data_IF_022707109479
#
_entry.id   IF_022707109479
#
_cell.length_a   1.000
_cell.length_b   1.000
_cell.length_c   1.000
_cell.angle_alpha   90.00
_cell.angle_beta   90.00
_cell.angle_gamma   90.00
#
_symmetry.space_group_name_H-M   'P 1'
#
loop_
_entity.id
_entity.type
_entity.pdbx_description
1 polymer ?
#
# COMPACT_ATOMS: atom_id res chain seq x y z
N UNK A 1 14.61 7.40 5.69
CA UNK A 1 13.65 6.72 6.77
C UNK A 1 12.25 7.62 7.00
N UNK A 2 11.15 6.70 6.57
CA UNK A 2 10.22 7.53 6.96
C UNK A 2 9.29 7.39 8.51
N UNK A 3 9.33 9.06 9.08
CA UNK A 3 9.47 9.46 10.48
C UNK A 3 10.69 9.73 10.87
N UNK A 4 10.36 10.23 11.89
CA UNK A 4 11.91 11.20 11.99
C UNK A 4 12.87 10.59 13.38
N UNK A 5 12.77 10.24 14.63
CA UNK A 5 13.37 9.42 15.63
C UNK A 5 12.71 7.74 15.72
N UNK A 6 11.14 8.16 15.78
CA UNK A 6 10.72 6.71 15.43
C UNK A 6 10.38 6.70 13.90
N UNK A 7 10.14 5.02 13.81
CA UNK A 7 9.84 4.77 12.54
C UNK A 7 8.14 5.25 12.18
N UNK A 8 7.78 5.30 10.87
CA UNK A 8 6.16 5.74 10.52
C UNK A 8 6.06 4.29 11.07
N UNK A 9 4.57 4.59 12.02
CA UNK A 9 3.47 2.83 12.49
C UNK A 9 3.15 3.21 10.69
N UNK A 10 3.07 1.49 10.89
CA UNK A 10 1.96 0.37 10.09
C UNK A 10 0.99 1.20 9.94
N UNK A 11 -0.16 0.51 8.63
CA UNK A 11 -1.13 1.17 8.76
C UNK A 11 -2.33 0.32 10.09
N UNK A 12 -1.76 -1.37 10.22
CA UNK A 12 -2.45 -2.03 10.92
C UNK A 12 -2.35 -1.36 12.34
N UNK A 13 -1.06 -0.42 13.21
CA UNK A 13 -1.10 -0.10 14.17
C UNK A 13 -1.45 1.74 14.28
N UNK A 14 -2.23 2.20 13.40
CA UNK A 14 -3.09 3.40 13.66
C UNK A 14 -4.20 2.79 14.27
N UNK A 15 -4.38 4.18 15.55
CA UNK A 15 -5.47 4.52 15.72
C UNK A 15 -6.34 5.86 15.29
N UNK A 16 -7.60 4.94 14.32
CA UNK A 16 -7.79 6.55 13.36
C UNK A 16 -8.87 6.97 14.10
N UNK A 17 -8.47 8.25 14.05
CA UNK A 17 -9.18 9.64 15.35
C UNK A 17 -10.47 9.97 14.53
N UNK A 18 -10.57 9.70 13.52
CA UNK A 18 -11.86 10.26 12.76
C UNK A 18 -12.01 9.26 11.07
N UNK A 19 -13.52 8.98 10.89
CA UNK A 19 -14.04 8.21 9.66
C UNK A 19 -13.10 8.83 8.41
N UNK A 20 -13.45 9.97 8.47
CA UNK A 20 -12.49 11.01 7.31
C UNK A 20 -11.16 10.73 7.41
N UNK A 21 -10.32 10.08 8.12
CA UNK A 21 -8.98 10.40 8.30
C UNK A 21 -9.22 8.52 7.47
N UNK A 22 -9.57 7.60 8.32
CA UNK A 22 -9.37 6.63 7.22
C UNK A 22 -10.17 6.22 6.02
N UNK A 23 -10.86 7.27 5.21
CA UNK A 23 -11.20 7.23 4.43
C UNK A 23 -10.04 7.81 3.53
N UNK A 24 -9.40 8.93 3.79
CA UNK A 24 -8.66 9.50 3.14
C UNK A 24 -7.39 8.50 2.76
N UNK A 25 -6.87 8.05 4.26
CA UNK A 25 -5.78 6.96 4.11
C UNK A 25 -6.46 5.85 3.23
N UNK A 26 -7.61 5.21 2.83
CA UNK A 26 -7.91 4.10 2.17
C UNK A 26 -7.63 4.45 0.46
N UNK A 27 -8.54 5.94 0.32
CA UNK A 27 -7.73 6.52 -1.20
C UNK A 27 -6.65 6.23 -1.71
N UNK A 28 -5.81 6.73 -0.47
CA UNK A 28 -4.52 6.75 -1.23
C UNK A 28 -4.03 5.08 -1.20
N UNK A 29 -4.21 5.03 -0.61
CA UNK A 29 -3.93 3.50 -0.65
C UNK A 29 -4.50 2.58 -1.88
N UNK A 30 -5.63 2.94 -2.73
CA UNK A 30 -6.09 3.22 -3.99
C UNK A 30 -5.42 3.61 -5.11
N UNK A 31 -4.82 4.79 -4.45
CA UNK A 31 -4.42 5.36 -5.75
C UNK A 31 -2.61 4.68 -5.69
N UNK A 32 -2.22 4.30 -4.73
CA UNK A 32 -0.80 3.74 -4.80
C UNK A 32 -1.12 2.44 -5.64
N UNK A 33 -2.14 1.34 -5.30
CA UNK A 33 -2.59 0.38 -6.10
C UNK A 33 -2.36 0.82 -7.65
N UNK A 34 -3.30 1.97 -8.16
CA UNK A 34 -3.39 2.22 -9.23
C UNK A 34 -2.04 2.76 -9.69
N UNK A 35 -1.38 3.77 -9.21
CA UNK A 35 -0.25 4.15 -9.77
C UNK A 35 0.63 2.97 -10.13
N UNK A 36 1.32 1.81 -9.34
CA UNK A 36 1.86 0.93 -9.42
C UNK A 36 1.77 0.22 -10.60
N UNK A 37 0.58 0.11 -10.89
CA UNK A 37 0.30 -1.03 -11.95
C UNK A 37 -0.47 0.21 -13.00
N UNK A 38 -0.40 1.02 -13.43
CA UNK A 38 -0.42 2.08 -14.48
C UNK A 38 0.55 2.79 -14.91
N UNK A 39 1.25 3.64 -13.81
CA UNK A 39 2.54 3.97 -14.03
C UNK A 39 3.62 3.22 -13.89
N UNK A 40 3.55 2.50 -13.19
CA UNK A 40 5.20 2.07 -12.93
C UNK A 40 5.00 0.49 -13.74
N UNK A 41 4.08 -0.15 -13.87
CA UNK A 41 4.03 -1.68 -14.54
C UNK A 41 4.39 -2.59 -13.71
N UNK A 42 3.76 -2.18 -12.16
CA UNK A 42 4.30 -3.00 -11.71
C UNK A 42 3.03 -3.63 -10.30
N UNK A 43 3.11 -4.75 -9.75
CA UNK A 43 2.24 -5.58 -8.96
C UNK A 43 3.43 -5.32 -7.76
N UNK A 44 2.71 -5.36 -6.35
CA UNK A 44 3.22 -5.44 -5.69
C UNK A 44 3.71 -7.33 -4.99
N UNK A 45 2.19 -8.11 -4.83
CA UNK A 45 2.81 -9.50 -4.89
C UNK A 45 2.26 -9.72 -3.45
N UNK A 46 2.84 -8.95 -2.57
CA UNK A 46 2.38 -8.50 -1.02
C UNK A 46 1.96 -7.95 -0.80
N UNK A 47 0.88 -6.93 -0.91
CA UNK A 47 0.33 -5.57 -0.61
C UNK A 47 -0.84 -6.15 0.64
N UNK A 48 -0.49 -5.56 1.87
CA UNK A 48 -1.33 -5.88 3.32
C UNK A 48 -1.32 -4.24 4.06
N UNK A 49 -1.71 -4.21 5.25
CA UNK A 49 -1.70 -2.99 6.04
C UNK A 49 0.04 -3.01 7.12
N UNK A 50 0.00 -4.21 6.80
CA UNK A 50 1.83 -4.78 7.32
C UNK A 50 2.98 -3.80 6.00
N UNK A 51 2.82 -3.59 5.09
CA UNK A 51 3.73 -2.88 3.80
C UNK A 51 3.29 -1.61 3.87
N UNK A 52 2.44 -1.09 4.22
CA UNK A 52 1.90 0.18 4.52
C UNK A 52 1.71 1.00 5.49
N UNK A 53 3.06 2.31 5.62
CA UNK A 53 3.14 3.36 6.45
C UNK A 53 2.40 4.31 6.39
N UNK A 54 2.29 4.83 7.37
CA UNK A 54 1.29 6.44 7.68
C UNK A 54 1.85 7.37 8.59
N UNK A 55 2.06 8.15 8.10
CA UNK A 55 2.83 9.33 8.49
C UNK A 55 2.23 10.69 7.78
N UNK A 56 2.45 11.88 8.54
CA UNK A 56 1.99 12.93 8.64
C UNK A 56 0.53 13.35 7.58
N UNK A 57 -0.50 12.22 7.52
CA UNK A 57 -1.57 12.10 6.65
C UNK A 57 -1.39 11.38 5.40
N UNK A 58 -0.31 10.83 5.12
CA UNK A 58 0.11 10.10 4.13
C UNK A 58 0.29 8.93 3.95
N UNK A 59 -0.05 8.03 3.05
CA UNK A 59 0.21 6.41 3.16
C UNK A 59 1.73 6.22 2.51
N UNK A 60 2.35 5.75 2.87
CA UNK A 60 3.62 5.06 2.08
C UNK A 60 3.89 3.90 2.23
N UNK A 61 3.78 2.83 0.69
CA UNK A 61 4.12 1.67 0.10
C UNK A 61 5.64 1.41 0.33
N UNK A 62 5.88 0.28 1.27
CA UNK A 62 7.59 -0.47 1.44
C UNK A 62 7.42 -2.09 1.51
N UNK A 63 8.21 -2.44 1.24
CA UNK A 63 8.99 -3.77 0.64
C UNK A 63 8.55 -3.90 -0.58
N UNK A 64 8.73 -3.60 -1.47
CA UNK A 64 8.75 -3.70 -3.01
C UNK A 64 9.72 -5.28 -3.45
N UNK A 65 10.25 -5.99 -2.48
CA UNK A 65 11.24 -6.85 -2.58
C UNK A 65 10.30 -8.15 -3.19
N UNK A 66 8.96 -8.55 -3.17
CA UNK A 66 7.52 -9.16 -3.78
C UNK A 66 7.57 -8.56 -5.26
N UNK A 67 7.54 -7.65 -5.16
CA UNK A 67 7.05 -6.34 -6.51
C UNK A 67 7.38 -7.12 -7.82
N UNK A 68 6.55 -7.46 -8.78
CA UNK A 68 6.62 -7.73 -10.06
C UNK A 68 6.32 -7.26 -11.21
N UNK A 69 6.80 -7.37 -12.14
CA UNK A 69 6.24 -6.23 -13.63
C UNK A 69 5.26 -7.22 -13.76
N UNK A 70 3.92 -6.07 -14.81
CA UNK A 70 3.41 -7.24 -15.78
C UNK A 70 3.32 -8.26 -16.32
N UNK A 71 4.61 -8.26 -16.99
CA UNK A 71 4.84 -9.51 -17.66
C UNK A 71 5.07 -10.79 -16.72
N UNK A 72 5.00 -10.58 -15.84
CA UNK A 72 5.21 -11.89 -15.31
C UNK A 72 3.79 -12.53 -15.04
N UNK A 73 4.44 -14.46 -15.50
CA UNK A 73 3.07 -14.87 -15.80
C UNK A 73 1.48 -14.86 -14.45
N UNK A 74 2.26 -14.61 -13.53
CA UNK A 74 1.08 -14.77 -12.45
C UNK A 74 0.68 -13.46 -11.96
N UNK A 75 1.32 -11.70 -12.94
CA UNK A 75 0.77 -10.59 -12.35
C UNK A 75 -0.32 -10.71 -12.00
N UNK A 76 -1.51 -11.15 -12.39
CA UNK A 76 -2.85 -10.60 -12.27
C UNK A 76 -3.65 -11.61 -11.32
N UNK A 77 -3.01 -12.61 -10.90
CA UNK A 77 -3.65 -13.05 -9.85
C UNK A 77 -3.02 -12.35 -8.47
N UNK A 78 -1.88 -11.92 -8.35
CA UNK A 78 -1.13 -11.52 -7.25
C UNK A 78 -1.81 -10.16 -7.63
N UNK A 79 -2.59 -9.31 -8.39
CA UNK A 79 -2.99 -8.48 -8.60
C UNK A 79 -4.18 -8.22 -7.74
N UNK A 80 -5.13 -9.42 -8.01
CA UNK A 80 -6.65 -9.80 -7.65
C UNK A 80 -6.02 -9.81 -5.60
N UNK A 81 -5.08 -10.84 -5.48
CA UNK A 81 -4.95 -11.02 -3.92
C UNK A 81 -4.48 -9.52 -3.48
N UNK A 82 -4.19 -8.71 -3.94
CA UNK A 82 -3.30 -7.54 -3.09
C UNK A 82 -4.92 -6.61 -3.42
N UNK A 83 -5.80 -6.67 -4.01
CA UNK A 83 -6.65 -6.19 -4.08
C UNK A 83 -7.69 -6.51 -2.98
N UNK A 84 -7.93 -8.11 -3.14
CA UNK A 84 -8.76 -8.82 -1.96
C UNK A 84 -8.50 -8.66 -0.51
N UNK A 85 -7.52 -7.88 -0.37
CA UNK A 85 -7.07 -7.36 1.03
C UNK A 85 -7.25 -6.49 1.35
N UNK A 86 -7.39 -5.45 0.39
CA UNK A 86 -7.48 -4.18 0.86
C UNK A 86 -9.04 -3.96 0.83
N UNK A 87 -9.58 -4.28 -0.22
CA UNK A 87 -10.83 -4.41 -0.24
C UNK A 87 -11.86 -5.31 -0.08
#
# INVERSE_FOLDING_TARGET
MIGSSIPAPQLREIQWESEEMKIDAFAQVRQILVQMYKECNLVHGDLSEFNLLYHSSTVYVIDLAQAMDLSHPSSLRFLHRDISIIF
#
